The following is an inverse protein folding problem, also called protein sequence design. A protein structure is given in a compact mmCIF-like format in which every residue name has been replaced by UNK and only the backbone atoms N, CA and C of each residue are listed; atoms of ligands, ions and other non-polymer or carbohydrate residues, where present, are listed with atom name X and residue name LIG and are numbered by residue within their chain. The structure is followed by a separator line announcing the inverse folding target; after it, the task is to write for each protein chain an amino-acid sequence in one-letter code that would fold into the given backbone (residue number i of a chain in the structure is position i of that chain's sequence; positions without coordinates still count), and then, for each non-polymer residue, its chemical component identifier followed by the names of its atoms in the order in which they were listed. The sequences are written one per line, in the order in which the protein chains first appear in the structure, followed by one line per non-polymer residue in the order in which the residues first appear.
data_IF_208038604598
#
_entry.id   IF_208038604598
#
_cell.length_a   1.000
_cell.length_b   1.000
_cell.length_c   1.000
_cell.angle_alpha   90.00
_cell.angle_beta   90.00
_cell.angle_gamma   90.00
#
_symmetry.space_group_name_H-M   'P 1'
#
loop_
_entity.id
_entity.type
_entity.pdbx_description
1 polymer ?
#
# COMPACT_ATOMS: atom_id res chain seq x y z
N UNK A 1 -5.97 -17.65 3.32
CA UNK A 1 -5.15 -16.97 4.02
C UNK A 1 -4.12 -16.10 4.19
N UNK A 2 -4.29 -14.45 3.73
CA UNK A 2 -3.01 -14.03 3.12
C UNK A 2 -3.11 -12.76 3.80
N UNK A 3 -1.78 -12.57 4.51
CA UNK A 3 -1.26 -11.78 5.17
C UNK A 3 -0.95 -10.73 4.06
N UNK A 4 -1.59 -9.59 3.70
CA UNK A 4 -1.74 -8.78 2.95
C UNK A 4 -0.87 -7.72 3.96
N UNK A 5 0.33 -8.26 4.27
CA UNK A 5 1.23 -7.50 4.76
C UNK A 5 1.56 -6.25 3.53
N UNK A 6 1.39 -4.77 4.08
CA UNK A 6 1.96 -3.65 3.35
C UNK A 6 3.48 -3.64 2.83
N UNK A 7 3.26 -4.05 1.43
CA UNK A 7 4.38 -4.64 0.86
C UNK A 7 5.43 -2.99 0.91
N UNK A 8 6.85 -3.71 1.33
CA UNK A 8 7.75 -1.85 1.83
C UNK A 8 7.55 -0.86 0.58
N UNK A 9 7.64 -0.03 0.77
CA UNK A 9 7.76 1.34 0.06
C UNK A 9 9.10 0.92 -0.92
N UNK A 10 8.39 1.14 -1.94
CA UNK A 10 9.76 0.46 -3.50
C UNK A 10 10.54 1.88 -2.88
N UNK A 11 11.96 1.64 -2.97
CA UNK A 11 13.17 2.56 -2.93
C UNK A 11 13.09 4.23 -3.47
N UNK A 12 12.65 4.10 -4.89
CA UNK A 12 12.25 5.37 -5.70
C UNK A 12 11.20 5.88 -5.03
N UNK A 13 10.11 5.19 -4.63
CA UNK A 13 8.96 6.22 -4.43
C UNK A 13 9.14 6.93 -2.62
N UNK A 14 9.84 6.35 -2.00
CA UNK A 14 10.94 6.50 -1.05
C UNK A 14 11.36 8.32 -0.94
N UNK A 15 12.75 7.91 -2.13
CA UNK A 15 13.10 9.10 -2.64
C UNK A 15 12.29 10.65 -3.00
N UNK A 16 11.15 10.18 -3.91
CA UNK A 16 10.17 11.06 -3.99
C UNK A 16 9.93 11.48 -2.79
N UNK A 17 9.02 10.83 -1.84
CA UNK A 17 8.49 11.21 -0.62
C UNK A 17 9.34 12.32 -0.08
N UNK A 18 10.63 11.60 0.03
CA UNK A 18 11.75 12.46 1.18
C UNK A 18 11.84 13.99 0.53
N UNK A 19 12.22 13.74 -0.56
CA UNK A 19 12.41 15.24 -1.87
C UNK A 19 11.18 16.07 -2.02
N UNK A 20 9.88 15.77 -1.91
CA UNK A 20 8.77 16.10 -1.49
C UNK A 20 8.76 17.06 -0.25
N UNK A 21 9.25 16.30 0.91
CA UNK A 21 8.82 17.27 2.35
C UNK A 21 10.42 17.54 2.79
N UNK A 22 11.12 18.35 2.58
CA UNK A 22 12.64 18.53 2.73
C UNK A 22 12.73 19.09 3.82
N UNK A 23 11.96 19.27 4.74
CA UNK A 23 11.78 19.79 6.19
C UNK A 23 11.16 18.47 6.94
N UNK A 24 11.55 17.48 6.90
CA UNK A 24 10.67 16.07 7.17
C UNK A 24 9.00 16.19 7.12
N UNK A 25 8.66 14.86 7.38
CA UNK A 25 7.19 14.58 7.36
C UNK A 25 7.17 14.07 8.73
N UNK A 26 6.12 14.44 9.50
CA UNK A 26 6.14 13.63 11.52
C UNK A 26 5.51 12.52 10.76
N UNK A 27 5.10 12.17 9.98
CA UNK A 27 4.04 10.86 9.31
C UNK A 27 4.99 9.61 8.39
N UNK A 28 6.31 10.33 7.94
CA UNK A 28 7.15 9.43 7.56
C UNK A 28 8.28 9.12 8.55
N UNK A 29 8.91 9.83 9.05
CA UNK A 29 9.36 9.72 10.58
C UNK A 29 8.82 8.49 11.13
N UNK A 30 7.01 8.44 11.50
CA UNK A 30 6.55 7.68 12.19
C UNK A 30 7.12 6.56 11.41
N UNK A 31 6.33 6.53 10.21
CA UNK A 31 6.41 5.36 9.28
C UNK A 31 7.62 4.66 9.12
N UNK A 32 8.71 5.69 9.17
CA UNK A 32 10.19 4.57 9.11
C UNK A 32 10.29 4.07 10.67
N UNK A 33 9.92 4.64 11.52
CA UNK A 33 10.50 4.30 13.10
C UNK A 33 9.45 3.04 13.29
N UNK A 34 7.86 3.38 13.78
CA UNK A 34 7.20 2.19 14.11
C UNK A 34 7.02 0.90 12.98
N UNK A 35 7.28 1.16 11.72
CA UNK A 35 7.18 0.15 10.50
C UNK A 35 5.74 0.16 10.45
N UNK A 36 5.22 -1.40 10.08
CA UNK A 36 3.59 -1.47 9.84
C UNK A 36 3.14 -2.00 10.88
N UNK A 37 2.22 -0.96 11.39
CA UNK A 37 1.74 -1.45 12.75
C UNK A 37 0.23 -2.02 12.69
N UNK A 38 -0.36 -1.63 11.51
CA UNK A 38 -1.47 -2.40 11.06
C UNK A 38 -1.31 -2.93 10.09
N UNK A 39 -2.33 -4.44 10.15
CA UNK A 39 -2.45 -4.79 8.67
C UNK A 39 -4.08 -5.02 7.90
N UNK A 40 -4.22 -5.38 6.82
CA UNK A 40 -5.39 -4.96 5.72
C UNK A 40 -6.25 -5.65 6.93
N UNK A 41 -6.53 -7.18 7.48
CA UNK A 41 -6.93 -7.85 8.17
C UNK A 41 -7.56 -7.11 9.40
N UNK A 42 -7.28 -6.22 10.27
CA UNK A 42 -7.60 -5.14 11.08
C UNK A 42 -8.87 -4.51 10.53
N UNK A 43 -8.76 -4.21 9.72
CA UNK A 43 -10.06 -3.88 9.01
C UNK A 43 -11.03 -4.04 7.94
N UNK A 44 -10.97 -5.84 8.15
CA UNK A 44 -12.20 -6.30 7.13
C UNK A 44 -13.44 -6.29 7.89
N UNK A 45 -13.61 -6.25 8.50
CA UNK A 45 -14.76 -6.08 9.94
C UNK A 45 -15.31 -4.73 9.13
N UNK A 46 -14.49 -3.84 9.74
CA UNK A 46 -14.98 -2.54 9.53
C UNK A 46 -15.06 -1.77 7.77
N UNK A 47 -14.75 -2.82 7.10
CA UNK A 47 -15.20 -2.03 5.63
C UNK A 47 -15.56 -3.28 5.19
N UNK A 48 -16.13 -3.94 5.44
CA UNK A 48 -16.77 -5.51 5.01
C UNK A 48 -18.16 -4.96 3.91
N UNK A 49 -18.97 -4.02 4.33
CA UNK A 49 -20.10 -3.51 3.54
C UNK A 49 -20.09 -2.63 2.60
N UNK A 50 -19.13 -1.53 3.04
CA UNK A 50 -19.01 -0.60 1.82
C UNK A 50 -17.33 -0.12 1.77
N UNK A 51 -16.52 0.32 0.61
CA UNK A 51 -15.35 0.27 0.82
C UNK A 51 -14.78 -0.98 0.13
N UNK A 52 -15.03 -2.37 -0.19
CA UNK A 52 -14.64 -3.03 -0.72
C UNK A 52 -14.30 -3.35 -2.08
N UNK A 53 -13.35 -2.35 -3.05
CA UNK A 53 -13.31 -1.97 -4.28
C UNK A 53 -11.82 -1.80 -4.14
N UNK A 54 -11.27 -3.13 -4.91
CA UNK A 54 -10.38 -3.03 -5.82
C UNK A 54 -10.75 -3.91 -7.20
N UNK A 55 -11.09 -3.00 -7.53
CA UNK A 55 -11.47 -3.57 -9.48
C UNK A 55 -10.11 -4.43 -9.35
N UNK A 56 -10.31 -5.72 -10.05
CA UNK A 56 -9.84 -6.55 -10.89
C UNK A 56 -8.66 -6.04 -12.28
N UNK A 57 -9.07 -4.53 -12.16
CA UNK A 57 -8.51 -4.35 -13.92
C UNK A 57 -7.10 -4.70 -13.74
N UNK A 58 -6.21 -4.63 -13.27
CA UNK A 58 -5.16 -4.70 -13.10
C UNK A 58 -4.55 -6.03 -13.62
N UNK A 59 -5.28 -7.15 -13.20
CA UNK A 59 -4.79 -8.81 -13.37
C UNK A 59 -5.06 -8.81 -14.92
N UNK A 60 -6.32 -8.58 -15.61
CA UNK A 60 -6.47 -8.68 -17.00
C UNK A 60 -5.67 -8.14 -17.95
N UNK A 61 -4.63 -7.08 -17.53
CA UNK A 61 -4.28 -6.63 -18.81
C UNK A 61 -2.59 -7.45 -19.34
N UNK A 62 -2.60 -8.36 -18.54
CA UNK A 62 -0.85 -9.48 -18.40
C UNK A 62 -1.64 -10.78 -19.15
N UNK A 63 -3.32 -10.98 -19.67
CA UNK A 63 -3.41 -12.41 -20.09
C UNK A 63 -3.25 -12.31 -21.93
N UNK A 64 -3.82 -10.81 -22.75
CA UNK A 64 -3.70 -10.75 -23.57
C UNK A 64 -2.45 -10.74 -24.52
N UNK A 65 -1.63 -12.04 -24.53
CA UNK A 65 -0.58 -11.81 -25.57
C UNK A 65 -0.25 -13.40 -25.83
N UNK A 66 -1.13 -14.17 -26.21
CA UNK A 66 -0.96 -15.32 -26.94
C UNK A 66 -1.97 -15.25 -27.90
N UNK A 67 -1.56 -14.41 -29.01
CA UNK A 67 -1.89 -15.62 -30.81
C UNK A 67 -0.75 -15.51 -31.41
#
# INVERSE_FOLDING_TARGET
MYRLSIRAVPKQMALVARAAFPKGNPYLTLRDELGSVFEDSDFEELFATVGQQYPTVFDTIGQNGKK
#
